data_IF_861698198542
#
_entry.id   IF_861698198542
#
_cell.length_a   1.000
_cell.length_b   1.000
_cell.length_c   1.000
_cell.angle_alpha   90.00
_cell.angle_beta   90.00
_cell.angle_gamma   90.00
#
_symmetry.space_group_name_H-M   'P 1'
#
loop_
_entity.id
_entity.type
_entity.pdbx_description
1 polymer ?
#
# COMPACT_ATOMS: atom_id res chain seq x y z
N UNK A 1 10.80 -6.34 7.02
CA UNK A 1 9.70 -6.25 6.30
C UNK A 1 9.46 -6.65 4.78
N UNK A 2 8.60 -6.98 4.33
CA UNK A 2 9.16 -7.59 2.83
C UNK A 2 9.11 -6.43 1.81
N UNK A 3 9.84 -6.65 0.82
CA UNK A 3 9.99 -5.43 -0.54
C UNK A 3 8.84 -5.35 -0.84
N UNK A 4 8.41 -4.10 -1.18
CA UNK A 4 7.07 -3.89 -1.45
C UNK A 4 6.86 -3.83 -3.16
N UNK A 5 5.47 -4.30 -3.74
CA UNK A 5 5.71 -4.63 -5.26
C UNK A 5 4.99 -3.42 -5.54
N UNK A 6 4.79 -2.84 -6.25
CA UNK A 6 4.52 -2.21 -6.64
C UNK A 6 3.04 -2.53 -8.03
N UNK A 7 1.81 -2.11 -8.43
CA UNK A 7 0.92 -2.26 -9.05
C UNK A 7 -0.05 -1.27 -9.38
N UNK A 8 -0.82 -1.72 -10.48
CA UNK A 8 -1.56 -0.51 -11.21
C UNK A 8 -3.16 -1.25 -11.12
N UNK A 9 -3.81 -0.52 -11.16
CA UNK A 9 -5.10 -1.02 -11.28
C UNK A 9 -6.20 -0.38 -11.99
N UNK A 10 -6.33 -0.52 -13.46
CA UNK A 10 -7.78 -0.16 -14.01
C UNK A 10 -8.62 0.39 -13.15
N UNK A 11 -9.67 1.15 -13.08
CA UNK A 11 -10.66 1.78 -12.85
C UNK A 11 -11.51 3.35 -14.05
N UNK A 12 -12.66 2.92 -14.21
CA UNK A 12 -13.40 4.20 -14.57
C UNK A 12 -12.98 5.39 -14.34
N UNK A 13 -12.17 5.85 -14.97
CA UNK A 13 -11.83 7.32 -15.24
C UNK A 13 -10.48 7.75 -14.77
N UNK A 14 -9.59 6.25 -14.07
CA UNK A 14 -8.48 6.68 -13.68
C UNK A 14 -7.97 5.57 -13.72
N UNK A 15 -6.24 5.57 -13.26
CA UNK A 15 -5.53 4.03 -13.12
C UNK A 15 -5.17 4.54 -11.33
N UNK A 16 -5.27 3.97 -10.72
CA UNK A 16 -4.79 3.24 -9.13
C UNK A 16 -3.66 2.92 -9.13
N UNK A 17 -2.68 3.42 -8.57
CA UNK A 17 -1.14 2.90 -8.29
C UNK A 17 -0.97 2.55 -6.85
N UNK A 18 -0.46 1.60 -6.52
CA UNK A 18 -0.43 1.33 -5.19
C UNK A 18 0.36 0.20 -5.33
N UNK A 19 0.84 0.23 -3.77
CA UNK A 19 1.72 -0.85 -3.21
C UNK A 19 1.29 -2.55 -2.34
N UNK A 20 1.63 -3.33 -2.57
CA UNK A 20 1.54 -4.78 -1.72
C UNK A 20 2.39 -4.60 -1.28
N UNK A 21 2.51 -4.93 0.05
CA UNK A 21 4.01 -5.09 1.52
C UNK A 21 2.74 -6.71 1.81
N UNK A 22 3.59 -7.75 1.89
CA UNK A 22 3.13 -8.93 2.46
C UNK A 22 3.41 -9.33 4.04
N UNK A 23 3.01 -10.05 4.23
CA UNK A 23 3.72 -10.18 5.62
C UNK A 23 3.00 -10.52 7.52
N UNK A 24 1.43 -9.16 7.02
CA UNK A 24 0.57 -9.44 8.26
C UNK A 24 -0.30 -10.51 8.45
N UNK A 25 -0.38 -10.87 9.49
CA UNK A 25 -1.05 -12.27 9.70
C UNK A 25 -2.78 -12.17 10.15
N UNK A 26 -3.42 -10.97 9.86
CA UNK A 26 -4.28 -10.51 9.75
C UNK A 26 -5.55 -11.36 9.04
N UNK A 27 -6.62 -10.85 9.47
CA UNK A 27 -7.76 -11.81 8.63
C UNK A 27 -8.16 -10.50 7.42
N UNK A 28 -7.68 -9.74 7.59
CA UNK A 28 -8.15 -8.09 6.54
C UNK A 28 -6.73 -7.08 6.32
N UNK A 29 -6.57 -7.12 5.20
CA UNK A 29 -5.51 -6.11 5.06
C UNK A 29 -5.58 -4.60 5.43
N UNK A 30 -4.19 -4.20 5.56
CA UNK A 30 -4.59 -2.74 6.28
C UNK A 30 -4.34 -1.71 4.79
N UNK A 31 -4.79 -0.99 4.88
CA UNK A 31 -5.15 0.10 3.39
C UNK A 31 -4.99 1.49 3.49
N UNK A 32 -3.40 2.05 3.63
CA UNK A 32 -3.14 3.01 3.74
C UNK A 32 -3.69 4.09 2.22
N UNK A 33 -4.07 5.56 2.50
CA UNK A 33 -4.36 6.09 1.37
C UNK A 33 -3.80 7.64 1.52
N UNK A 34 -3.43 7.97 0.46
CA UNK A 34 -2.64 9.91 0.59
C UNK A 34 -3.13 10.07 -0.55
N UNK A 35 -2.97 11.81 -0.34
CA UNK A 35 -3.66 12.36 -1.45
C UNK A 35 -2.10 12.97 -1.85
N UNK A 36 -2.05 13.93 -2.90
CA UNK A 36 -1.10 14.53 -3.76
C UNK A 36 -0.85 15.47 -2.94
N UNK A 37 0.56 15.87 -3.11
CA UNK A 37 1.94 15.35 -3.91
C UNK A 37 2.52 14.19 -3.78
N UNK A 38 1.91 13.33 -2.99
CA UNK A 38 3.22 12.43 -2.30
C UNK A 38 2.10 10.83 -3.04
N UNK A 39 3.36 10.13 -3.18
CA UNK A 39 2.74 8.44 -3.38
C UNK A 39 2.68 7.68 -2.16
N UNK A 40 2.67 6.44 -2.60
CA UNK A 40 2.97 5.27 -1.23
C UNK A 40 4.35 4.60 -0.70
N UNK A 41 5.56 4.99 -1.05
CA UNK A 41 6.19 5.29 -0.70
C UNK A 41 6.73 6.55 1.19
N UNK A 42 5.87 7.28 1.02
CA UNK A 42 5.82 7.59 2.08
C UNK A 42 5.06 7.05 3.07
N UNK A 43 4.83 6.20 3.26
CA UNK A 43 4.14 4.92 4.22
C UNK A 43 5.12 3.60 4.63
N UNK A 44 6.67 3.57 4.07
CA UNK A 44 7.48 2.45 3.88
C UNK A 44 7.80 2.37 5.70
N UNK A 45 7.87 3.21 6.24
CA UNK A 45 8.00 2.99 7.75
C UNK A 45 7.00 2.90 8.79
N UNK A 46 5.77 3.37 8.22
CA UNK A 46 4.56 3.41 9.13
C UNK A 46 4.07 2.09 8.86
N UNK A 47 4.10 1.29 7.63
CA UNK A 47 3.51 0.35 7.51
C UNK A 47 4.02 -1.08 8.48
N UNK A 48 5.77 -0.39 8.40
CA UNK A 48 6.44 -1.57 9.19
C UNK A 48 5.94 -1.95 10.94
N UNK A 49 4.90 -0.99 11.56
CA UNK A 49 4.25 -0.74 12.84
C UNK A 49 2.89 -2.14 12.23
N UNK A 50 2.54 -2.23 11.40
CA UNK A 50 1.23 -3.24 11.08
C UNK A 50 1.22 -4.55 10.69
N UNK A 51 1.85 -5.60 11.70
CA UNK A 51 2.70 -7.07 11.31
C UNK A 51 1.02 -7.74 11.64
N UNK A 52 0.19 -7.20 12.25
CA UNK A 52 -1.33 -8.02 12.62
C UNK A 52 -1.75 -8.60 11.25
#
# INVERSE_FOLDING_TARGET
MTEATTRTLEVPGATLAYDVRGGGSGDAPVLFMIGSPMGAAGFGTLAGHFTD
#
